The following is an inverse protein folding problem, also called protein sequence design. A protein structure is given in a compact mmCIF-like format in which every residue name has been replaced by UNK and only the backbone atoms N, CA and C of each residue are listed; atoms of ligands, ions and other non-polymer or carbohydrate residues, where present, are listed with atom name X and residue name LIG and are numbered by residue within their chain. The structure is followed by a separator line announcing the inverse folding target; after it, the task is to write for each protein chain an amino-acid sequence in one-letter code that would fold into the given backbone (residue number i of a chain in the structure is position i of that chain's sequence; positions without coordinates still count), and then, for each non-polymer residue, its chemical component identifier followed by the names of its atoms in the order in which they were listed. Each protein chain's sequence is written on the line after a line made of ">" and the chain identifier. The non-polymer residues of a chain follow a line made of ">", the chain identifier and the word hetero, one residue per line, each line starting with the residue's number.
data_IF_848345165222
#
_entry.id   IF_848345165222
#
_cell.length_a   1.000
_cell.length_b   1.000
_cell.length_c   1.000
_cell.angle_alpha   90.00
_cell.angle_beta   90.00
_cell.angle_gamma   90.00
#
_symmetry.space_group_name_H-M   'P 1'
#
loop_
_entity.id
_entity.type
_entity.pdbx_description
1 polymer ?
#
# COMPACT_ATOMS: atom_id res chain seq x y z
N UNK A 1 -5.58 -2.22 -9.69
CA UNK A 1 -5.52 -2.87 -8.35
C UNK A 1 -6.40 -1.62 -7.07
N UNK A 2 -6.35 -0.56 -7.36
CA UNK A 2 -7.00 0.81 -6.58
C UNK A 2 -8.50 0.48 -6.82
N UNK A 3 -8.75 0.30 -7.99
CA UNK A 3 -11.11 0.29 -7.89
C UNK A 3 -11.46 -0.90 -7.31
N UNK A 4 -10.85 -2.14 -7.27
CA UNK A 4 -11.67 -3.08 -6.54
C UNK A 4 -10.80 -3.23 -5.10
N UNK A 5 -10.19 -2.62 -4.20
CA UNK A 5 -9.72 -2.66 -3.07
C UNK A 5 -10.10 -1.27 -2.54
N UNK A 6 -11.82 -1.18 -1.83
CA UNK A 6 -11.89 -0.22 -0.93
C UNK A 6 -11.05 0.96 -0.23
N UNK A 7 -9.86 0.45 0.70
CA UNK A 7 -9.40 0.89 1.51
C UNK A 7 -8.51 1.56 0.68
N UNK A 8 -7.14 0.60 0.06
CA UNK A 8 -6.31 1.33 -0.94
C UNK A 8 -6.95 2.83 -1.80
N UNK A 9 -8.37 2.73 -2.68
CA UNK A 9 -8.43 3.37 -3.54
C UNK A 9 -8.47 4.40 -3.05
N UNK A 10 -9.47 4.89 -1.34
CA UNK A 10 -9.86 5.80 -0.99
C UNK A 10 -8.43 6.45 -0.06
N UNK A 11 -7.35 5.98 0.64
CA UNK A 11 -6.34 6.12 0.67
C UNK A 11 -5.49 6.92 -0.28
N UNK A 12 -5.47 6.23 -1.46
CA UNK A 12 -4.57 6.67 -2.83
C UNK A 12 -5.13 8.09 -3.07
N UNK A 13 -6.90 8.29 -3.32
CA UNK A 13 -7.03 9.64 -3.56
C UNK A 13 -7.25 10.84 -2.53
N UNK A 14 -6.67 10.47 -0.97
CA UNK A 14 -6.99 11.33 -0.70
C UNK A 14 -5.38 12.00 -0.11
N UNK A 15 -4.29 11.17 -1.02
CA UNK A 15 -2.94 11.52 -0.98
C UNK A 15 -2.28 11.61 -2.16
N UNK A 16 -3.36 11.95 -3.52
CA UNK A 16 -2.87 12.60 -4.59
C UNK A 16 -1.85 13.78 -4.22
N UNK A 17 -0.92 14.08 -5.01
CA UNK A 17 -0.39 15.30 -5.16
C UNK A 17 0.74 15.32 -3.71
N UNK A 18 0.66 14.23 -2.94
CA UNK A 18 1.49 14.47 -1.75
C UNK A 18 2.35 13.33 -1.34
N UNK A 19 2.91 12.52 -2.33
CA UNK A 19 3.68 11.42 -2.65
C UNK A 19 4.89 11.98 -1.88
N UNK A 20 5.42 12.76 -1.52
CA UNK A 20 6.43 13.08 -0.39
C UNK A 20 6.47 13.10 0.44
N UNK A 21 4.84 13.73 0.85
CA UNK A 21 4.75 14.14 2.58
C UNK A 21 4.58 12.46 3.38
N UNK A 22 5.35 12.50 4.27
CA UNK A 22 5.75 11.33 5.69
C UNK A 22 3.82 11.28 5.93
N UNK A 23 3.73 9.91 5.80
CA UNK A 23 2.75 9.20 6.15
C UNK A 23 3.21 8.52 7.36
N UNK A 24 3.88 7.66 7.63
CA UNK A 24 4.22 7.59 9.12
C UNK A 24 5.44 7.45 9.62
N UNK A 25 5.82 7.92 10.89
CA UNK A 25 7.17 8.22 11.32
C UNK A 25 7.49 6.96 12.41
N UNK A 26 8.65 6.69 12.65
CA UNK A 26 9.12 5.37 13.23
C UNK A 26 10.20 5.96 14.05
N UNK A 27 10.54 5.65 15.31
CA UNK A 27 11.46 5.72 16.06
C UNK A 27 12.71 5.25 15.63
N UNK A 28 12.89 3.92 15.04
CA UNK A 28 14.10 3.04 15.36
C UNK A 28 14.68 3.31 13.41
N UNK A 29 13.47 3.82 12.46
CA UNK A 29 14.09 3.44 10.98
C UNK A 29 13.53 4.99 10.89
N UNK A 30 13.46 5.09 8.76
CA UNK A 30 13.26 6.16 8.07
C UNK A 30 11.67 6.26 8.49
N UNK A 31 11.30 7.46 7.87
CA UNK A 31 9.98 7.52 8.00
C UNK A 31 9.82 7.11 7.00
N UNK A 32 8.44 6.84 6.36
CA UNK A 32 7.51 6.45 5.38
C UNK A 32 7.11 7.40 4.24
N UNK A 33 6.80 8.10 3.00
CA UNK A 33 6.16 9.12 2.86
C UNK A 33 5.28 8.27 2.04
N UNK A 34 4.16 8.85 1.29
CA UNK A 34 2.78 8.09 0.34
C UNK A 34 3.46 7.59 -0.76
N UNK A 35 4.15 8.23 -0.91
CA UNK A 35 5.08 6.89 -2.35
C UNK A 35 5.38 5.89 -2.15
N UNK A 36 6.04 6.27 -0.82
CA UNK A 36 6.84 4.82 -0.46
C UNK A 36 5.71 3.74 0.24
N UNK A 37 4.49 4.22 0.34
CA UNK A 37 3.72 3.11 0.95
C UNK A 37 3.24 2.55 0.21
N UNK A 38 2.53 3.17 -0.86
CA UNK A 38 2.02 2.07 -2.43
C UNK A 38 2.83 2.18 -3.21
N UNK A 39 4.45 2.27 -3.14
CA UNK A 39 5.14 1.25 -4.28
C UNK A 39 5.55 0.06 -3.30
N UNK A 40 5.91 -0.11 -1.85
CA UNK A 40 5.92 -0.97 -1.08
C UNK A 40 4.63 -1.84 -0.73
N UNK A 41 3.31 -1.40 -1.00
CA UNK A 41 1.87 -2.28 -1.20
C UNK A 41 1.73 -2.89 -2.17
N UNK A 42 2.04 -2.27 -3.53
CA UNK A 42 2.28 -2.31 -4.78
C UNK A 42 3.19 -3.91 -5.38
N UNK A 43 4.41 -3.57 -4.69
CA UNK A 43 4.98 -4.95 -4.60
C UNK A 43 4.91 -5.95 -4.24
N UNK A 44 4.18 -5.69 -2.65
CA UNK A 44 3.66 -6.83 -1.86
C UNK A 44 2.75 -7.79 -2.26
N UNK A 45 1.72 -6.76 -2.72
CA UNK A 45 0.82 -7.21 -3.63
C UNK A 45 0.68 -7.91 -4.98
N UNK A 46 1.84 -7.58 -5.56
CA UNK A 46 2.27 -8.51 -6.86
C UNK A 46 3.24 -9.97 -7.02
N UNK A 47 3.64 -9.73 -5.36
CA UNK A 47 4.31 -10.62 -4.71
C UNK A 47 2.96 -11.84 -4.68
N UNK A 48 2.00 -11.70 -4.15
CA UNK A 48 0.77 -12.19 -3.20
C UNK A 48 0.29 -13.17 -4.55
N UNK A 49 0.02 -12.26 -5.64
CA UNK A 49 -0.60 -12.63 -6.50
C UNK A 49 0.51 -13.60 -7.41
N UNK A 50 1.25 -13.52 -7.38
CA UNK A 50 2.63 -14.21 -8.15
C UNK A 50 2.74 -15.74 -7.17
N UNK A 51 1.98 -15.65 -5.98
CA UNK A 51 1.86 -16.98 -5.22
C UNK A 51 0.89 -17.82 -5.71
N UNK A 52 -0.26 -16.97 -6.30
CA UNK A 52 -1.87 -17.52 -6.82
C UNK A 52 -2.73 -17.19 -5.73
N UNK A 53 -2.08 -16.08 -4.84
CA UNK A 53 -3.33 -15.42 -4.00
C UNK A 53 -4.43 -14.10 -4.69
N UNK A 54 -5.82 -14.84 -4.72
CA UNK A 54 -6.99 -14.18 -5.08
C UNK A 54 -8.03 -13.31 -4.34
N UNK A 55 -8.62 -12.26 -4.95
CA UNK A 55 -9.58 -11.92 -4.37
C UNK A 55 -10.63 -12.72 -3.74
N UNK A 56 -10.26 -12.51 -2.27
CA UNK A 56 -11.35 -13.15 -1.01
C UNK A 56 -10.79 -14.25 -0.27
N UNK A 57 -9.39 -14.70 -1.08
CA UNK A 57 -8.55 -15.20 -0.09
C UNK A 57 -7.56 -15.05 1.45
N UNK A 58 -7.53 -15.40 2.01
CA UNK A 58 -6.96 -14.76 3.42
C UNK A 58 -5.33 -14.71 3.87
N UNK A 59 -4.87 -14.10 4.18
CA UNK A 59 -3.39 -13.73 4.48
C UNK A 59 -2.84 -13.83 6.15
N UNK A 60 -2.76 -14.27 7.06
CA UNK A 60 -2.41 -14.16 7.65
C UNK A 60 -1.18 -12.70 8.21
N UNK A 61 -1.10 -12.27 8.98
CA UNK A 61 -0.57 -10.49 9.19
C UNK A 61 -0.09 -10.90 10.26
#
# INVERSE_FOLDING_TARGET
>A
MYDENHLIAQLHAASEGHETRNFATFPARASVTFGELFAGAERNAAALVAMGVKPGDRVAV
#
